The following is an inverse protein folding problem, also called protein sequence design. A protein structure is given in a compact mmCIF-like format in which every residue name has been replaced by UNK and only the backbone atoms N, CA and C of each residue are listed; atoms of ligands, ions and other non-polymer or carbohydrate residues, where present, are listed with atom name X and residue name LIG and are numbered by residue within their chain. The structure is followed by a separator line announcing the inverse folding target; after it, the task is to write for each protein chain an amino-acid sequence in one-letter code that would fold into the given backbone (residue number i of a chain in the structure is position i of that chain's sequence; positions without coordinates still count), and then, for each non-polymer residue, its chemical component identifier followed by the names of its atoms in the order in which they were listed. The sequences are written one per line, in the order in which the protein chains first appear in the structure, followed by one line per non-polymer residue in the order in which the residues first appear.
data_IF_120407699905
#
_entry.id   IF_120407699905
#
_cell.length_a   1.000
_cell.length_b   1.000
_cell.length_c   1.000
_cell.angle_alpha   90.00
_cell.angle_beta   90.00
_cell.angle_gamma   90.00
#
_symmetry.space_group_name_H-M   'P 1'
#
loop_
_entity.id
_entity.type
_entity.pdbx_description
1 polymer ?
#
# COMPACT_ATOMS: atom_id res chain seq x y z
N UNK A 1 -19.42 5.09 -4.02
CA UNK A 1 -19.15 5.78 -4.04
C UNK A 1 -18.11 6.01 -2.17
N UNK A 2 -18.05 4.91 -1.17
CA UNK A 2 -17.14 4.41 -0.38
C UNK A 2 -15.92 5.04 -0.97
N UNK A 3 -14.97 5.09 -1.99
CA UNK A 3 -13.90 5.14 -2.38
C UNK A 3 -13.48 6.20 -2.55
N UNK A 4 -14.50 7.56 -2.73
CA UNK A 4 -14.76 8.83 -2.72
C UNK A 4 -14.75 9.73 -1.30
N UNK A 5 -15.28 8.61 0.00
CA UNK A 5 -14.90 9.49 1.02
C UNK A 5 -14.03 9.01 2.00
N UNK A 6 -13.00 8.05 1.35
CA UNK A 6 -11.85 8.17 2.47
C UNK A 6 -11.92 7.48 3.65
N UNK A 7 -12.93 7.72 4.04
CA UNK A 7 -12.99 7.34 5.77
C UNK A 7 -12.51 6.00 5.92
N UNK A 8 -11.84 5.66 7.06
CA UNK A 8 -11.79 4.24 7.86
C UNK A 8 -10.67 3.11 7.65
N UNK A 9 -11.09 2.24 5.94
CA UNK A 9 -10.35 0.94 6.08
C UNK A 9 -9.40 1.30 4.79
N UNK A 10 -9.26 2.17 3.88
CA UNK A 10 -8.60 2.54 2.70
C UNK A 10 -7.70 3.98 3.17
N UNK A 11 -7.02 3.99 2.80
CA UNK A 11 -5.61 4.93 2.79
C UNK A 11 -5.13 5.02 1.17
N UNK A 12 -6.26 5.79 0.23
CA UNK A 12 -4.94 5.80 -1.06
C UNK A 12 -3.57 7.43 -1.03
N UNK A 13 -2.74 6.38 -1.56
CA UNK A 13 -1.53 7.79 -1.64
C UNK A 13 -1.46 8.39 -2.15
N UNK A 14 -2.60 8.61 -2.76
CA UNK A 14 -2.57 9.70 -4.35
C UNK A 14 -3.65 10.49 -4.28
N UNK A 15 -4.60 10.15 -3.34
CA UNK A 15 -5.71 11.53 -3.22
C UNK A 15 -5.52 12.65 -1.42
N UNK A 16 -5.60 11.38 -0.52
CA UNK A 16 -5.09 12.01 0.20
C UNK A 16 -4.21 12.87 1.04
N UNK A 17 -2.89 12.10 1.02
CA UNK A 17 -1.70 12.44 1.35
C UNK A 17 -0.90 13.56 0.62
N UNK A 18 -1.02 13.16 -1.07
CA UNK A 18 -0.29 14.20 -1.65
C UNK A 18 -0.56 15.39 -2.24
N UNK A 19 -1.94 15.69 -1.58
CA UNK A 19 -3.09 17.10 -1.89
C UNK A 19 -3.66 17.52 -0.81
N UNK A 20 -3.89 16.96 0.19
CA UNK A 20 -4.26 17.75 1.26
C UNK A 20 -3.27 17.67 2.52
N UNK A 21 -2.96 18.75 2.80
CA UNK A 21 -1.94 19.68 3.97
C UNK A 21 -1.92 19.02 4.94
N UNK A 22 -3.44 18.67 5.80
CA UNK A 22 -3.18 17.69 7.39
C UNK A 22 -2.44 16.15 7.27
N UNK A 23 -2.68 15.21 5.33
CA UNK A 23 -2.30 14.01 5.57
C UNK A 23 -1.12 13.82 4.72
N UNK A 24 -0.52 15.27 3.48
CA UNK A 24 0.52 14.74 3.32
C UNK A 24 1.81 15.10 4.29
N UNK A 25 1.95 15.51 5.52
CA UNK A 25 3.20 14.63 6.35
C UNK A 25 2.91 13.59 6.67
N UNK A 26 1.99 12.85 6.18
CA UNK A 26 2.06 11.33 6.45
C UNK A 26 2.24 10.28 5.29
N UNK A 27 2.82 11.14 3.72
CA UNK A 27 2.89 10.45 2.88
C UNK A 27 4.05 9.64 3.59
N UNK A 28 5.49 9.97 3.16
CA UNK A 28 6.58 9.54 3.88
C UNK A 28 6.47 8.01 4.70
N UNK A 29 5.86 8.15 5.50
CA UNK A 29 5.57 7.39 6.37
C UNK A 29 4.70 6.50 5.92
N UNK A 30 3.82 6.57 5.17
CA UNK A 30 2.91 5.20 4.36
C UNK A 30 3.83 4.89 3.40
N UNK A 31 4.52 5.67 2.60
CA UNK A 31 5.35 5.08 1.53
C UNK A 31 6.35 4.46 2.15
N UNK A 32 7.05 4.50 2.91
CA UNK A 32 7.78 3.79 3.88
C UNK A 32 7.27 2.13 4.39
N UNK A 33 5.64 2.55 5.15
CA UNK A 33 5.45 1.38 5.32
C UNK A 33 4.56 0.22 4.53
N UNK A 34 4.04 1.25 3.48
CA UNK A 34 4.03 0.14 1.88
C UNK A 34 4.98 -0.74 1.73
N UNK A 35 6.78 0.07 1.64
CA UNK A 35 7.95 -0.38 1.06
C UNK A 35 7.40 -1.59 1.66
N UNK A 36 8.07 -1.75 3.17
CA UNK A 36 8.27 -2.86 4.46
C UNK A 36 7.58 -3.56 4.26
N UNK A 37 5.80 -3.62 4.11
CA UNK A 37 4.44 -4.58 4.07
C UNK A 37 5.47 -5.59 2.66
N UNK A 38 5.57 -4.50 1.66
CA UNK A 38 6.09 -5.46 0.49
C UNK A 38 7.45 -6.25 0.20
N UNK A 39 8.39 -6.16 1.08
CA UNK A 39 9.44 -6.27 1.45
C UNK A 39 9.55 -7.82 2.50
N UNK A 40 8.37 -7.87 3.35
CA UNK A 40 8.16 -8.98 3.97
C UNK A 40 7.33 -9.50 3.15
N UNK A 41 6.49 -9.82 2.60
CA UNK A 41 5.04 -10.37 2.22
C UNK A 41 5.92 -10.79 0.66
N UNK A 42 6.72 -10.01 0.17
CA UNK A 42 7.11 -10.62 -1.27
C UNK A 42 6.18 -10.83 -2.48
N UNK A 43 5.03 -10.24 -1.93
CA UNK A 43 3.73 -9.95 -3.00
C UNK A 43 2.78 -8.77 -2.48
N UNK A 44 1.84 -8.35 -3.39
CA UNK A 44 0.76 -7.31 -3.21
C UNK A 44 -0.49 -7.58 -4.03
N UNK A 45 -1.41 -7.09 -3.42
CA UNK A 45 -2.58 -7.36 -4.26
C UNK A 45 -3.26 -6.63 -5.10
N UNK A 46 -3.49 -7.06 -6.01
CA UNK A 46 -3.95 -6.47 -7.41
C UNK A 46 -5.44 -5.38 -7.53
N UNK A 47 -5.89 -4.29 -8.11
CA UNK A 47 -7.53 -3.95 -7.71
C UNK A 47 -8.45 -5.41 -8.18
N UNK A 48 -7.87 -6.28 -8.60
CA UNK A 48 -9.15 -7.34 -8.29
C UNK A 48 -8.81 -8.26 -7.57
N UNK A 49 -8.52 -7.80 -6.17
CA UNK A 49 -7.45 -8.81 -5.09
C UNK A 49 -6.69 -10.03 -6.13
N UNK A 50 -6.22 -9.93 -6.60
CA UNK A 50 -5.59 -11.12 -7.06
C UNK A 50 -3.85 -10.60 -6.30
N UNK A 51 -3.17 -12.24 -6.27
CA UNK A 51 -1.86 -11.39 -5.83
C UNK A 51 -0.66 -11.66 -6.86
N UNK A 52 -0.27 -10.74 -6.96
CA UNK A 52 1.18 -9.67 -7.66
C UNK A 52 2.45 -10.46 -7.07
N UNK A 53 3.06 -11.44 -7.48
CA UNK A 53 4.30 -12.17 -6.77
C UNK A 53 5.32 -10.68 -7.15
N UNK A 54 5.82 -10.56 -5.99
CA UNK A 54 7.31 -9.55 -6.49
C UNK A 54 8.67 -10.38 -5.76
N UNK A 55 8.15 -11.65 -5.67
CA UNK A 55 9.64 -12.11 -5.36
C UNK A 55 10.87 -12.19 -6.46
N UNK A 56 10.41 -12.45 -7.28
CA UNK A 56 11.24 -12.69 -8.41
C UNK A 56 12.10 -11.19 -9.17
N UNK A 57 13.30 -11.20 -9.96
CA UNK A 57 13.64 -10.05 -10.60
C UNK A 57 13.87 -8.71 -9.84
N UNK A 58 14.59 -8.79 -9.19
CA UNK A 58 15.31 -7.09 -8.77
C UNK A 58 14.08 -5.94 -8.28
N UNK A 59 12.71 -6.73 -8.26
CA UNK A 59 12.14 -5.63 -7.90
C UNK A 59 11.77 -5.32 -6.81
N UNK A 60 12.33 -6.43 -6.08
CA UNK A 60 12.24 -5.47 -4.16
C UNK A 60 13.64 -4.22 -4.18
N UNK A 61 14.35 -4.51 -4.55
CA UNK A 61 15.57 -3.81 -4.60
C UNK A 61 14.83 -2.36 -5.41
N UNK A 62 14.30 -2.43 -6.45
CA UNK A 62 13.52 -1.37 -6.99
C UNK A 62 12.54 -0.54 -5.91
N UNK A 63 12.09 -1.18 -5.41
CA UNK A 63 10.75 -0.85 -4.52
C UNK A 63 11.44 0.01 -3.49
N UNK A 64 12.45 -0.67 -2.86
CA UNK A 64 13.26 -0.02 -1.92
C UNK A 64 13.96 1.50 -2.18
N UNK A 65 14.35 1.48 -3.35
CA UNK A 65 14.39 2.84 -4.02
C UNK A 65 13.77 3.82 -4.42
N UNK A 66 12.68 3.17 -4.58
CA UNK A 66 11.41 4.23 -5.17
C UNK A 66 11.26 5.25 -4.00
N UNK A 67 11.00 6.43 -4.44
CA UNK A 67 11.40 7.93 -3.50
C UNK A 67 9.78 8.52 -3.75
N UNK A 68 8.80 7.92 -4.87
CA UNK A 68 7.52 8.46 -5.16
C UNK A 68 6.61 7.39 -5.54
N UNK A 69 5.48 7.72 -4.68
CA UNK A 69 3.89 6.37 -5.63
C UNK A 69 3.85 6.24 -6.88
N UNK A 70 4.52 6.85 -7.78
CA UNK A 70 4.42 6.93 -9.37
C UNK A 70 5.79 5.83 -9.63
N UNK A 71 6.57 5.81 -8.64
CA UNK A 71 7.39 4.76 -9.40
C UNK A 71 7.04 3.64 -8.55
N UNK A 72 6.58 3.66 -7.49
CA UNK A 72 5.92 2.28 -6.70
C UNK A 72 5.20 1.98 -7.64
N UNK A 73 4.31 2.44 -8.14
CA UNK A 73 3.22 2.05 -9.32
C UNK A 73 3.62 1.37 -10.38
N UNK A 74 5.16 1.93 -10.92
CA UNK A 74 5.65 1.58 -12.36
C UNK A 74 6.19 0.66 -11.93
N UNK A 75 7.01 0.53 -11.26
CA UNK A 75 7.77 -0.90 -10.41
C UNK A 75 6.86 -2.42 -10.61
N UNK A 76 5.80 -2.04 -10.10
CA UNK A 76 4.72 -3.13 -9.65
C UNK A 76 4.15 -3.33 -10.84
N UNK A 77 3.83 -2.54 -11.59
CA UNK A 77 2.99 -2.59 -13.41
C UNK A 77 1.58 -2.44 -13.30
N UNK A 78 1.22 -2.21 -12.08
CA UNK A 78 -0.82 -2.21 -12.00
C UNK A 78 -0.81 -1.69 -11.22
N UNK A 79 -2.10 -0.99 -10.83
CA UNK A 79 -3.72 -0.17 -9.32
C UNK A 79 -2.96 -1.54 -8.36
N UNK A 80 -2.62 -1.36 -7.25
CA UNK A 80 -2.66 -2.43 -5.80
C UNK A 80 -2.36 -1.85 -5.18
N UNK A 81 -2.63 -2.65 -4.09
CA UNK A 81 -2.75 -2.53 -2.26
C UNK A 81 -2.24 -3.61 -1.67
N UNK A 82 -1.44 -2.64 -0.35
CA UNK A 82 -1.42 -3.82 0.48
C UNK A 82 -1.74 -2.96 1.76
N UNK A 83 -2.01 -4.31 2.70
CA UNK A 83 -2.54 -4.06 4.29
C UNK A 83 -1.30 -4.53 5.31
N UNK A 84 -1.80 -3.42 6.02
CA UNK A 84 -1.13 -3.38 7.36
C UNK A 84 -2.00 -4.91 8.06
N UNK A 85 -1.33 -4.94 9.60
CA UNK A 85 -1.45 -6.19 10.10
C UNK A 85 -1.90 -5.64 11.31
N UNK A 86 -2.63 -6.39 12.17
CA UNK A 86 -2.92 -6.06 13.94
C UNK A 86 -3.08 -7.36 14.30
N UNK A 87 -2.76 -7.81 15.51
CA UNK A 87 -3.01 -8.89 16.40
C UNK A 87 -4.72 -8.72 16.56
N UNK A 88 -5.36 -10.31 16.55
CA UNK A 88 -6.83 -10.31 17.26
C UNK A 88 -6.93 -10.29 19.12
N UNK A 89 -7.67 -9.17 19.06
CA UNK A 89 -8.21 -9.72 20.72
C UNK A 89 -8.79 -10.63 21.16
N UNK A 90 -9.37 -11.73 20.13
CA UNK A 90 -10.38 -12.57 20.61
C UNK A 90 -10.11 -14.01 19.90
N UNK A 91 -8.84 -13.72 19.37
CA UNK A 91 -7.90 -15.08 19.40
C UNK A 91 -6.66 -14.94 18.67
N UNK A 92 -6.12 -15.49 20.24
CA UNK A 92 -4.27 -15.34 20.65
C UNK A 92 -3.66 -15.60 18.96
N UNK A 93 -2.63 -14.98 19.07
CA UNK A 93 -1.91 -15.59 17.96
C UNK A 93 -2.29 -15.46 16.51
N UNK A 94 -3.64 -14.61 16.46
CA UNK A 94 -3.96 -14.54 15.09
C UNK A 94 -3.48 -13.29 14.60
N UNK A 95 -3.77 -13.11 13.63
CA UNK A 95 -3.00 -11.69 12.51
C UNK A 95 -4.27 -11.22 12.01
N UNK A 96 -4.81 -10.28 11.74
CA UNK A 96 -6.15 -9.68 11.17
C UNK A 96 -5.81 -8.47 10.06
N UNK A 97 -5.93 -8.36 8.60
CA UNK A 97 -5.51 -7.65 7.62
C UNK A 97 -6.48 -6.09 8.13
N UNK A 98 -4.84 -5.32 8.66
CA UNK A 98 -5.72 -3.98 9.07
C UNK A 98 -5.71 -2.76 7.70
N UNK A 99 -5.53 -1.72 7.55
CA UNK A 99 -5.79 -0.40 6.58
C UNK A 99 -5.06 -0.72 5.67
N UNK A 100 -5.63 -1.08 4.36
CA UNK A 100 -5.06 -1.00 2.90
C UNK A 100 -4.83 0.24 2.17
N UNK A 101 -3.26 -0.05 2.24
CA UNK A 101 -2.63 1.19 1.69
C UNK A 101 -3.08 0.96 -0.20
N UNK A 102 -3.72 2.04 -0.52
CA UNK A 102 -3.25 1.97 -2.24
C UNK A 102 -2.64 2.66 -2.86
N UNK A 103 -2.07 2.40 -3.73
CA UNK A 103 -1.46 2.87 -4.93
C UNK A 103 -2.26 2.92 -6.13
N UNK A 104 -2.78 3.62 -6.83
CA UNK A 104 -3.12 4.05 -7.90
C UNK A 104 -3.38 4.60 -9.16
N UNK A 105 -3.02 4.57 -9.59
CA UNK A 105 -2.56 5.62 -11.35
C UNK A 105 -4.27 6.74 -11.31
N UNK A 106 -3.90 7.84 -11.27
CA UNK A 106 -5.20 8.76 -11.89
C UNK A 106 -5.38 8.00 -13.24
N UNK A 107 -7.15 8.40 -13.76
CA UNK A 107 -7.04 8.68 -14.91
C UNK A 107 -6.75 9.95 -15.54
#
# INVERSE_FOLDING_TARGET
EEFNSGFGSHTPMVLGQAKVVRYFPNYERTLNLAKTIIKDKLSVRSKADKVIDLSKDEKIEKIMRAETCEELHKIVGEDFWVATWCDSNAFEGKRLEGTRITCIQKP
#
